data_IF_074816537403
#
_entry.id   IF_074816537403
#
_cell.length_a   1.000
_cell.length_b   1.000
_cell.length_c   1.000
_cell.angle_alpha   90.00
_cell.angle_beta   90.00
_cell.angle_gamma   90.00
#
_symmetry.space_group_name_H-M   'P 1'
#
loop_
_entity.id
_entity.type
_entity.pdbx_description
1 polymer ?
#
# COMPACT_ATOMS: atom_id res chain seq x y z
N UNK A 1 -17.08 -31.04 -2.88
CA UNK A 1 -17.36 -30.41 -1.67
C UNK A 1 -16.69 -29.12 -1.47
N UNK A 2 -17.27 -27.80 -2.16
CA UNK A 2 -16.91 -26.83 -2.06
C UNK A 2 -17.67 -26.08 -0.84
N UNK A 3 -16.56 -25.44 -0.20
CA UNK A 3 -16.98 -24.71 0.81
C UNK A 3 -16.21 -22.65 1.07
N UNK A 4 -17.03 -22.18 0.43
CA UNK A 4 -16.90 -20.96 0.33
C UNK A 4 -17.07 -20.24 1.70
N UNK A 5 -15.76 -19.43 2.24
CA UNK A 5 -16.42 -18.85 3.25
C UNK A 5 -15.77 -17.34 3.25
N UNK A 6 -16.18 -16.05 2.42
CA UNK A 6 -16.05 -15.27 2.49
C UNK A 6 -16.80 -14.60 3.45
N UNK A 7 -15.67 -13.94 4.97
CA UNK A 7 -16.09 -13.65 6.20
C UNK A 7 -15.66 -12.32 6.66
N UNK A 8 -16.35 -11.30 6.22
CA UNK A 8 -15.78 -9.63 6.58
C UNK A 8 -15.89 -10.00 8.39
N UNK A 9 -15.27 -9.63 8.94
CA UNK A 9 -15.30 -9.53 10.26
C UNK A 9 -14.22 -8.62 11.37
N UNK A 10 -13.91 -7.59 11.64
CA UNK A 10 -13.24 -6.90 12.38
C UNK A 10 -12.77 -7.59 13.47
N UNK A 11 -11.56 -7.40 13.86
CA UNK A 11 -10.41 -7.66 15.06
C UNK A 11 -10.17 -9.31 15.33
N UNK A 12 -9.90 -9.66 14.17
CA UNK A 12 -9.40 -11.55 14.36
C UNK A 12 -8.47 -11.62 15.29
N UNK A 13 -7.95 -12.22 15.95
CA UNK A 13 -7.32 -12.91 16.68
C UNK A 13 -5.89 -13.25 15.29
N UNK A 14 -5.18 -13.13 14.81
CA UNK A 14 -3.88 -13.34 13.69
C UNK A 14 -3.11 -14.83 14.29
N UNK A 15 -3.41 -15.90 13.42
CA UNK A 15 -2.56 -17.19 13.57
C UNK A 15 -1.40 -16.67 13.77
N UNK A 16 -0.31 -17.42 14.23
CA UNK A 16 0.85 -17.59 14.60
C UNK A 16 1.51 -17.09 12.99
N UNK A 17 1.08 -18.05 12.09
CA UNK A 17 1.33 -17.64 10.60
C UNK A 17 1.01 -16.84 10.07
N UNK A 18 -0.12 -16.12 10.05
CA UNK A 18 -0.39 -14.75 9.62
C UNK A 18 0.39 -13.35 10.46
N UNK A 19 0.68 -13.58 11.58
CA UNK A 19 1.23 -12.46 12.18
C UNK A 19 3.15 -12.61 11.60
N UNK A 20 3.28 -13.87 11.20
CA UNK A 20 4.71 -13.56 10.79
C UNK A 20 4.46 -13.61 9.04
N UNK A 21 3.73 -13.91 8.45
CA UNK A 21 3.29 -12.62 7.64
C UNK A 21 3.22 -11.83 7.36
N UNK A 22 2.77 -10.96 8.04
CA UNK A 22 2.25 -9.60 8.07
C UNK A 22 3.83 -8.75 8.75
N UNK A 23 4.46 -9.82 9.87
CA UNK A 23 6.09 -9.14 10.03
C UNK A 23 6.76 -9.24 8.99
N UNK A 24 7.03 -10.05 8.03
CA UNK A 24 8.06 -9.97 6.80
C UNK A 24 7.51 -9.16 5.79
N UNK A 25 5.86 -9.02 5.86
CA UNK A 25 5.73 -7.84 4.62
C UNK A 25 6.03 -6.80 5.17
N UNK A 26 6.12 -6.44 6.61
CA UNK A 26 6.21 -5.05 7.18
C UNK A 26 7.87 -4.49 6.71
N UNK A 27 8.68 -5.91 6.91
CA UNK A 27 10.12 -5.97 6.81
C UNK A 27 10.21 -5.97 5.49
N UNK A 28 9.99 -6.66 4.78
CA UNK A 28 10.37 -6.22 3.21
C UNK A 28 9.75 -4.90 2.77
N UNK A 29 8.62 -4.22 3.01
CA UNK A 29 8.60 -2.76 2.95
C UNK A 29 9.44 -2.02 3.92
N UNK A 30 9.96 -2.02 4.93
CA UNK A 30 10.68 -0.96 5.50
C UNK A 30 11.94 -1.05 4.49
N UNK A 31 12.35 -2.85 4.37
CA UNK A 31 13.95 -2.58 3.32
C UNK A 31 13.93 -1.89 1.98
N UNK A 32 12.68 -1.41 1.23
CA UNK A 32 12.31 -0.84 0.27
C UNK A 32 12.17 0.19 0.02
N UNK A 33 11.41 0.49 1.19
CA UNK A 33 11.07 2.22 1.58
C UNK A 33 12.36 3.25 2.15
N UNK A 34 13.38 1.88 3.01
CA UNK A 34 14.53 3.12 3.80
C UNK A 34 15.33 3.99 2.88
N UNK A 35 15.38 3.69 2.39
CA UNK A 35 16.38 4.80 1.09
C UNK A 35 15.50 5.73 0.23
N UNK A 36 14.20 5.61 0.72
CA UNK A 36 13.32 7.01 -0.14
C UNK A 36 13.42 7.77 0.94
N UNK A 37 13.70 9.17 0.54
CA UNK A 37 13.52 10.18 1.27
C UNK A 37 12.46 11.04 1.49
N UNK A 38 11.82 10.99 0.64
CA UNK A 38 10.44 11.64 0.86
C UNK A 38 9.26 10.53 0.31
N UNK A 39 8.32 10.58 1.28
CA UNK A 39 7.11 9.48 1.13
C UNK A 39 6.06 10.06 1.02
N UNK A 40 5.00 9.88 -0.14
CA UNK A 40 3.60 10.87 0.02
C UNK A 40 2.91 10.07 -0.15
N UNK A 41 1.71 9.70 0.09
CA UNK A 41 0.35 8.64 0.62
C UNK A 41 -0.74 9.73 -0.16
N UNK A 42 -1.32 9.08 -1.24
CA UNK A 42 -2.46 9.23 -2.02
C UNK A 42 -3.46 8.48 -1.32
N UNK A 43 -4.78 8.87 -0.80
CA UNK A 43 -5.91 8.32 -0.15
C UNK A 43 -7.43 8.72 -0.11
N UNK A 44 -8.19 7.64 -1.06
CA UNK A 44 -9.67 8.40 -0.35
C UNK A 44 -10.40 7.12 -0.33
N UNK A 45 -11.56 8.01 0.35
CA UNK A 45 -12.72 6.63 0.88
C UNK A 45 -13.45 6.45 -0.15
N UNK A 46 -13.47 6.15 -1.21
CA UNK A 46 -14.65 6.06 -2.36
C UNK A 46 -13.89 5.13 -3.82
N UNK A 47 -14.21 4.26 -4.22
CA UNK A 47 -13.93 3.98 -5.44
C UNK A 47 -14.31 4.98 -6.50
N UNK A 48 -13.38 4.76 -7.72
CA UNK A 48 -13.51 6.14 -8.99
C UNK A 48 -13.02 7.48 -8.47
N UNK A 49 -13.07 7.66 -7.08
CA UNK A 49 -12.65 8.86 -7.37
C UNK A 49 -11.46 10.08 -7.37
N UNK A 50 -10.49 9.25 -8.31
CA UNK A 50 -9.59 9.58 -9.28
C UNK A 50 -8.46 9.44 -8.34
N UNK A 51 -7.63 8.23 -7.32
CA UNK A 51 -6.53 8.59 -6.43
C UNK A 51 -5.53 8.07 -7.82
N UNK A 52 -5.49 6.87 -8.39
CA UNK A 52 -4.37 6.94 -8.81
C UNK A 52 -4.12 7.99 -10.50
N UNK A 53 -5.36 8.75 -11.03
CA UNK A 53 -4.72 9.76 -12.06
C UNK A 53 -4.29 10.81 -10.93
N UNK A 54 -4.70 11.32 -9.82
CA UNK A 54 -3.51 12.14 -8.77
C UNK A 54 -2.18 11.90 -8.41
N UNK A 55 -2.37 10.54 -8.27
CA UNK A 55 -0.61 9.99 -8.37
C UNK A 55 -0.12 10.02 -9.23
N UNK A 56 -0.89 9.86 -10.84
CA UNK A 56 0.53 9.70 -11.19
C UNK A 56 0.49 11.16 -12.13
N UNK A 57 -0.19 12.28 -11.82
CA UNK A 57 -0.47 13.49 -12.15
C UNK A 57 0.72 14.17 -11.36
N UNK A 58 0.67 13.35 -10.25
CA UNK A 58 2.47 14.33 -9.19
C UNK A 58 3.07 13.52 -9.75
N UNK A 59 3.62 12.37 -9.34
CA UNK A 59 4.60 12.06 -10.57
C UNK A 59 4.83 12.65 -11.71
N UNK A 60 4.59 12.88 -12.30
CA UNK A 60 4.63 13.84 -14.08
C UNK A 60 5.17 15.16 -13.32
N UNK A 61 4.02 15.86 -12.64
CA UNK A 61 4.69 17.25 -12.21
C UNK A 61 5.99 17.11 -11.47
N UNK A 62 6.27 16.18 -10.76
CA UNK A 62 7.79 16.08 -9.70
C UNK A 62 8.72 15.62 -10.76
N UNK A 63 8.62 14.80 -12.26
CA UNK A 63 9.41 14.79 -13.06
C UNK A 63 10.10 16.21 -13.90
N UNK A 64 8.73 16.85 -13.68
CA UNK A 64 8.76 17.86 -14.56
C UNK A 64 9.63 19.27 -13.80
N UNK A 65 9.95 18.77 -12.13
CA UNK A 65 10.53 19.72 -11.64
C UNK A 65 11.99 19.02 -11.90
N UNK A 66 12.74 17.97 -12.06
CA UNK A 66 13.57 17.42 -12.11
C UNK A 66 13.60 16.37 -11.31
N UNK A 67 13.07 15.89 -9.98
CA UNK A 67 12.75 15.14 -9.01
C UNK A 67 12.71 13.91 -9.21
N UNK A 68 12.92 12.73 -9.03
CA UNK A 68 13.11 11.42 -9.04
C UNK A 68 11.83 11.18 -8.58
N UNK A 69 10.93 10.48 -9.18
CA UNK A 69 10.36 9.33 -8.97
C UNK A 69 10.06 7.79 -9.38
N UNK A 70 9.46 6.90 -8.58
CA UNK A 70 9.61 5.91 -9.03
C UNK A 70 8.40 4.37 -8.11
#
# INVERSE_FOLDING_TARGET
MANNGHGHHGAANLTPEQQKQMIEQELRLFEHMKNIKYKIAVMSGKGGVGKSTVAANLAEAFQKKGLLTG
#
